data_IF_171366207761
#
_entry.id   IF_171366207761
#
_cell.length_a   1.000
_cell.length_b   1.000
_cell.length_c   1.000
_cell.angle_alpha   90.00
_cell.angle_beta   90.00
_cell.angle_gamma   90.00
#
_symmetry.space_group_name_H-M   'P 1'
#
loop_
_entity.id
_entity.type
_entity.pdbx_description
1 polymer ?
#
# COMPACT_ATOMS: atom_id res chain seq x y z
N UNK A 1 -2.61 9.15 -29.79
CA UNK A 1 -1.76 10.22 -29.47
C UNK A 1 -1.24 10.80 -28.34
N UNK A 2 -0.14 9.53 -27.47
CA UNK A 2 0.64 9.93 -26.77
C UNK A 2 2.08 9.85 -26.97
N UNK A 3 2.72 10.61 -27.61
CA UNK A 3 4.00 11.16 -27.93
C UNK A 3 3.96 12.46 -28.04
N UNK A 4 4.66 12.88 -26.35
CA UNK A 4 5.19 14.10 -26.46
C UNK A 4 5.99 13.39 -25.19
N UNK A 5 7.24 13.61 -24.98
CA UNK A 5 8.13 13.53 -23.71
C UNK A 5 8.36 14.99 -23.03
N UNK A 6 6.97 14.73 -22.40
CA UNK A 6 6.68 16.38 -21.37
C UNK A 6 7.90 15.72 -20.36
N UNK A 7 8.80 16.67 -20.58
CA UNK A 7 9.80 16.36 -19.16
C UNK A 7 9.17 16.48 -18.08
N UNK A 8 9.45 16.13 -17.19
CA UNK A 8 8.68 15.77 -15.97
C UNK A 8 9.17 17.69 -15.26
N UNK A 9 7.77 18.27 -14.54
CA UNK A 9 7.91 19.81 -13.67
C UNK A 9 9.39 19.28 -12.81
N UNK A 10 10.64 20.27 -12.83
CA UNK A 10 12.07 20.34 -12.07
C UNK A 10 11.36 21.23 -10.70
N UNK A 11 10.98 20.43 -9.56
CA UNK A 11 10.98 21.46 -9.05
C UNK A 11 12.02 21.87 -7.28
N UNK A 12 12.30 22.76 -6.50
CA UNK A 12 12.79 22.81 -5.40
C UNK A 12 12.23 22.56 -4.33
N UNK A 13 12.95 22.28 -2.74
CA UNK A 13 12.50 21.47 -1.79
C UNK A 13 11.37 22.62 -1.09
N UNK A 14 11.73 23.56 -1.53
CA UNK A 14 10.86 24.75 -0.81
C UNK A 14 9.48 25.45 -1.86
N UNK A 15 9.43 24.43 -2.94
CA UNK A 15 8.17 24.58 -4.05
C UNK A 15 7.04 23.40 -2.64
N UNK A 16 7.40 22.44 -2.59
CA UNK A 16 7.14 21.19 -2.61
C UNK A 16 7.11 21.18 -0.83
N UNK A 17 7.99 22.25 -0.15
CA UNK A 17 7.54 22.17 1.05
C UNK A 17 7.86 23.67 1.58
N UNK A 18 6.81 24.66 1.62
CA UNK A 18 6.91 25.83 1.59
C UNK A 18 6.90 26.64 3.06
N UNK A 19 7.93 27.75 3.19
CA UNK A 19 8.28 28.16 4.71
C UNK A 19 6.61 28.18 5.83
N UNK A 20 5.64 28.07 5.50
CA UNK A 20 4.56 27.77 6.62
C UNK A 20 3.82 26.45 6.06
N UNK A 21 4.30 25.58 5.71
CA UNK A 21 4.24 23.99 5.89
C UNK A 21 4.32 23.29 7.14
N UNK A 22 3.83 22.57 7.76
CA UNK A 22 4.22 21.37 8.85
C UNK A 22 4.64 20.49 7.49
N UNK A 23 5.51 20.19 7.94
CA UNK A 23 6.56 18.76 7.26
C UNK A 23 6.83 17.53 8.04
N UNK A 24 6.34 16.35 8.14
CA UNK A 24 6.50 15.30 9.23
C UNK A 24 6.90 14.01 8.49
N UNK A 25 8.12 13.82 8.54
CA UNK A 25 8.49 12.06 7.83
C UNK A 25 7.75 11.09 8.53
N UNK A 26 6.78 10.52 7.90
CA UNK A 26 5.65 9.65 8.83
C UNK A 26 6.32 7.86 8.69
N UNK A 27 7.23 7.63 7.46
CA UNK A 27 7.26 6.55 7.06
C UNK A 27 8.69 6.38 6.16
N UNK A 28 9.05 4.95 6.23
CA UNK A 28 10.38 4.58 5.31
C UNK A 28 9.87 3.39 4.60
N UNK A 29 10.27 3.69 3.19
CA UNK A 29 9.37 2.25 2.46
C UNK A 29 11.10 1.42 2.10
N UNK A 30 10.70 0.68 1.23
CA UNK A 30 11.75 -0.62 0.78
C UNK A 30 12.30 0.74 -0.42
N UNK A 31 11.57 1.78 -1.13
CA UNK A 31 12.51 2.31 -2.27
C UNK A 31 12.08 4.06 -2.05
N UNK A 32 11.39 4.18 -0.47
CA UNK A 32 10.95 5.76 -0.34
C UNK A 32 11.16 6.49 0.70
N UNK A 33 11.70 7.13 1.40
CA UNK A 33 11.14 8.48 2.00
C UNK A 33 9.37 8.66 2.23
N UNK A 34 8.21 8.91 2.78
CA UNK A 34 7.23 9.00 2.91
C UNK A 34 7.11 10.44 4.12
N UNK A 35 6.66 11.35 3.87
CA UNK A 35 6.18 12.25 4.24
C UNK A 35 4.72 12.52 4.18
N UNK A 36 4.31 13.28 5.41
CA UNK A 36 2.74 14.20 5.30
C UNK A 36 3.42 15.60 5.54
N UNK A 37 2.62 16.74 4.44
CA UNK A 37 2.69 17.98 4.64
C UNK A 37 1.47 18.45 4.65
N UNK A 38 1.37 19.42 5.55
CA UNK A 38 -0.02 19.91 5.66
C UNK A 38 0.45 22.06 5.26
N UNK A 39 -0.36 22.30 4.98
CA UNK A 39 -0.18 23.98 4.45
C UNK A 39 -1.92 24.59 4.36
N UNK A 40 -1.94 25.72 4.06
CA UNK A 40 -3.18 26.50 3.45
C UNK A 40 -4.31 25.80 2.40
N UNK A 41 -3.14 25.01 1.17
CA UNK A 41 -4.01 24.30 0.80
C UNK A 41 -4.62 23.17 0.79
N UNK A 42 -4.05 22.15 2.21
CA UNK A 42 -4.55 21.07 2.72
C UNK A 42 -3.32 20.25 3.19
N UNK A 43 -3.44 19.16 2.91
CA UNK A 43 -2.94 17.91 3.53
C UNK A 43 -2.06 17.08 1.73
N UNK A 44 -1.16 16.59 1.70
CA UNK A 44 -0.58 15.38 0.80
C UNK A 44 0.32 14.69 1.83
N UNK A 45 0.36 13.64 1.30
CA UNK A 45 1.33 12.74 1.66
C UNK A 45 2.57 13.19 0.75
N UNK A 46 3.63 12.69 0.33
CA UNK A 46 4.34 12.88 -0.22
C UNK A 46 5.84 11.63 -0.16
N UNK A 47 5.70 10.72 -0.95
CA UNK A 47 6.12 9.99 -1.72
C UNK A 47 7.64 10.27 -2.40
N UNK A 48 9.06 10.12 -1.72
CA UNK A 48 10.27 10.70 -2.33
C UNK A 48 11.14 9.61 -2.37
N UNK A 49 11.65 9.53 -3.87
CA UNK A 49 12.12 8.28 -4.48
C UNK A 49 13.72 9.19 -5.14
N UNK A 50 14.71 8.36 -4.58
CA UNK A 50 15.83 9.05 -4.62
C UNK A 50 16.18 8.60 -6.67
N UNK A 51 16.74 9.49 -7.04
CA UNK A 51 17.07 9.44 -8.69
C UNK A 51 18.64 9.15 -8.34
N UNK A 52 19.53 8.80 -9.37
CA UNK A 52 20.27 9.04 -9.84
C UNK A 52 20.96 10.03 -9.98
N UNK A 53 21.70 10.31 -8.88
CA UNK A 53 22.24 11.95 -8.38
C UNK A 53 23.19 11.82 -7.45
N UNK A 54 24.04 12.86 -8.12
CA UNK A 54 25.49 12.93 -6.68
C UNK A 54 24.45 13.41 -5.09
N UNK A 55 25.19 13.30 -3.96
CA UNK A 55 24.84 13.30 -2.97
C UNK A 55 26.52 12.84 -2.28
N UNK A 56 26.39 14.59 -1.35
CA UNK A 56 27.81 13.90 -0.33
C UNK A 56 28.35 12.71 0.07
N UNK A 57 29.68 12.56 -0.01
CA UNK A 57 30.39 11.47 0.76
C UNK A 57 30.09 10.88 2.24
N UNK A 58 29.52 9.94 2.95
CA UNK A 58 29.89 9.82 4.00
C UNK A 58 31.15 10.50 4.69
N UNK A 59 30.57 10.48 5.88
CA UNK A 59 31.95 11.00 7.17
C UNK A 59 32.39 9.76 7.50
N UNK A 60 33.25 9.39 7.88
CA UNK A 60 34.31 8.30 8.82
C UNK A 60 33.40 7.62 10.02
N UNK A 61 32.89 8.86 10.69
CA UNK A 61 31.64 8.19 11.85
C UNK A 61 30.86 7.75 10.80
N UNK A 62 30.08 8.31 10.56
CA UNK A 62 29.04 7.23 9.42
C UNK A 62 29.24 5.85 8.85
N UNK A 63 30.37 5.90 8.11
CA UNK A 63 30.42 4.63 7.61
C UNK A 63 31.15 3.66 9.03
N UNK A 64 31.93 4.40 9.84
CA UNK A 64 31.99 3.65 11.03
C UNK A 64 30.65 2.84 11.87
N UNK A 65 29.74 3.51 11.90
CA UNK A 65 28.19 3.40 12.40
C UNK A 65 27.27 2.49 11.27
N UNK A 66 27.90 2.25 10.13
CA UNK A 66 27.33 1.11 9.30
C UNK A 66 26.50 1.69 8.74
N UNK A 67 26.19 3.31 8.26
CA UNK A 67 25.26 3.73 7.68
C UNK A 67 25.48 3.01 6.46
N UNK A 68 23.92 2.83 5.99
CA UNK A 68 24.27 2.22 4.17
C UNK A 68 23.37 3.37 3.31
N UNK A 69 23.75 3.35 2.22
CA UNK A 69 23.32 4.84 1.62
C UNK A 69 22.30 3.36 0.38
N UNK A 70 20.54 4.03 0.25
CA UNK A 70 19.69 3.21 -0.59
C UNK A 70 20.11 3.44 -1.79
N UNK A 71 20.16 2.73 -2.86
CA UNK A 71 20.20 2.15 -4.26
C UNK A 71 19.26 3.28 -4.83
N UNK A 72 19.72 4.34 -5.70
CA UNK A 72 19.00 5.22 -6.57
C UNK A 72 18.16 4.31 -7.11
N UNK A 73 17.19 4.79 -7.74
CA UNK A 73 16.13 4.47 -8.98
C UNK A 73 15.92 5.22 -9.72
N UNK A 74 16.07 4.38 -11.10
CA UNK A 74 15.51 4.85 -12.53
C UNK A 74 13.67 5.50 -12.65
N UNK A 75 13.48 6.53 -13.11
CA UNK A 75 12.44 7.05 -13.37
C UNK A 75 11.09 5.49 -14.09
N UNK A 76 12.09 4.77 -14.90
CA UNK A 76 11.95 3.83 -15.83
C UNK A 76 11.10 2.50 -14.55
N UNK A 77 11.91 2.37 -13.60
CA UNK A 77 12.17 1.48 -12.16
C UNK A 77 10.65 1.72 -11.77
N UNK A 78 9.86 3.08 -12.11
CA UNK A 78 8.51 3.27 -10.95
C UNK A 78 7.73 3.71 -12.09
N UNK A 79 7.82 3.90 -13.07
CA UNK A 79 6.83 3.70 -14.03
C UNK A 79 5.39 2.97 -14.01
N UNK A 80 5.64 1.42 -14.20
CA UNK A 80 4.78 0.20 -13.43
C UNK A 80 3.54 1.31 -12.46
N UNK A 81 4.79 1.02 -11.11
CA UNK A 81 4.09 2.37 -9.84
C UNK A 81 3.09 3.41 -10.41
N UNK A 82 3.53 4.05 -10.66
CA UNK A 82 2.58 5.53 -11.44
C UNK A 82 2.03 5.07 -12.21
N UNK A 83 1.78 3.98 -13.34
CA UNK A 83 0.76 3.87 -14.29
C UNK A 83 -0.44 3.33 -13.26
N UNK A 84 0.09 2.12 -12.67
CA UNK A 84 -1.11 1.61 -11.93
C UNK A 84 -1.92 2.73 -10.63
N UNK A 85 -1.00 3.54 -10.03
CA UNK A 85 -1.23 4.57 -9.23
C UNK A 85 -2.32 5.36 -9.68
N UNK A 86 -2.19 5.76 -11.32
CA UNK A 86 -2.61 6.47 -11.97
C UNK A 86 -4.44 5.85 -12.13
N UNK A 87 -4.48 4.70 -12.97
CA UNK A 87 -5.51 4.03 -12.78
C UNK A 87 -6.64 4.12 -12.18
N UNK A 88 -6.10 3.37 -10.33
CA UNK A 88 -6.57 3.36 -9.50
C UNK A 88 -7.31 4.54 -8.87
N UNK A 89 -6.86 5.82 -8.91
CA UNK A 89 -7.35 7.20 -8.49
C UNK A 89 -8.36 7.73 -8.19
N UNK A 90 -9.46 6.59 -9.54
CA UNK A 90 -10.64 7.06 -9.15
C UNK A 90 -11.60 6.02 -8.60
N UNK A 91 -11.07 4.52 -8.32
CA UNK A 91 -11.54 4.03 -7.71
C UNK A 91 -11.62 3.96 -6.17
N UNK A 92 -12.78 3.92 -5.51
CA UNK A 92 -12.87 4.31 -4.21
C UNK A 92 -12.37 3.43 -3.23
N UNK A 93 -11.07 3.78 -1.84
CA UNK A 93 -10.62 2.69 -1.11
C UNK A 93 -9.54 2.76 -1.46
N UNK A 94 -8.92 3.12 -2.92
CA UNK A 94 -7.37 3.87 -3.06
C UNK A 94 -7.22 4.99 -2.92
N UNK A 95 -5.71 5.51 -3.15
CA UNK A 95 -5.44 6.59 -2.61
C UNK A 95 -5.32 7.27 -3.90
N UNK A 96 -5.72 8.71 -3.46
CA UNK A 96 -6.22 9.41 -4.79
C UNK A 96 -4.29 9.98 -4.74
N UNK A 97 -3.86 9.99 -6.24
CA UNK A 97 -2.63 9.92 -7.17
C UNK A 97 -3.29 11.69 -7.29
N UNK A 98 -2.23 12.45 -7.01
CA UNK A 98 -2.18 14.12 -7.27
C UNK A 98 -1.58 14.06 -8.43
N UNK A 99 -0.21 13.84 -8.55
CA UNK A 99 0.54 14.44 -9.61
C UNK A 99 2.17 13.83 -9.19
N UNK A 100 2.78 13.53 -10.12
CA UNK A 100 4.28 13.21 -9.96
C UNK A 100 5.34 14.54 -10.38
N UNK A 101 6.41 15.28 -9.93
CA UNK A 101 7.51 15.76 -10.50
C UNK A 101 8.71 15.46 -10.03
N UNK A 102 9.77 16.27 -10.47
CA UNK A 102 11.49 16.18 -9.81
C UNK A 102 11.81 17.00 -9.16
N UNK A 103 12.37 16.79 -7.97
CA UNK A 103 12.83 17.88 -6.95
C UNK A 103 14.40 17.80 -7.17
N UNK A 104 14.62 18.96 -7.66
CA UNK A 104 16.43 19.12 -7.49
C UNK A 104 16.81 20.22 -6.47
N UNK A 105 17.61 19.47 -5.88
CA UNK A 105 18.24 20.42 -4.46
C UNK A 105 18.65 20.51 -3.40
N UNK A 106 19.77 20.92 -2.72
CA UNK A 106 19.36 21.16 -1.15
C UNK A 106 18.39 20.79 -0.56
N UNK A 107 18.10 20.14 0.36
CA UNK A 107 17.34 19.96 1.56
C UNK A 107 17.01 21.25 2.21
N UNK A 108 15.55 21.35 2.54
CA UNK A 108 14.85 22.79 3.44
C UNK A 108 15.65 22.44 5.02
N UNK A 109 15.80 23.28 5.66
CA UNK A 109 16.05 22.64 7.23
C UNK A 109 14.25 21.93 7.88
N UNK A 110 13.34 22.26 7.57
CA UNK A 110 12.62 21.00 7.83
C UNK A 110 12.36 20.07 7.63
N UNK A 111 13.22 19.57 6.17
CA UNK A 111 13.41 18.27 5.68
C UNK A 111 14.16 17.73 7.21
N UNK A 112 15.49 18.36 7.22
CA UNK A 112 16.80 17.94 7.97
C UNK A 112 16.04 17.89 9.50
N UNK A 113 15.27 18.73 10.18
CA UNK A 113 14.60 18.47 11.09
C UNK A 113 13.63 16.97 11.68
N UNK A 114 12.41 16.68 10.54
CA UNK A 114 11.97 16.27 10.67
C UNK A 114 12.72 14.86 10.49
N UNK A 115 13.37 14.37 9.26
CA UNK A 115 14.27 13.37 9.41
C UNK A 115 15.46 13.02 10.71
N UNK A 116 16.02 13.80 11.45
CA UNK A 116 16.57 13.69 12.38
C UNK A 116 15.13 13.27 13.90
N UNK A 117 14.36 14.03 13.99
CA UNK A 117 13.04 13.98 14.52
C UNK A 117 12.46 12.17 14.35
N UNK A 118 12.37 11.76 13.10
CA UNK A 118 11.83 10.32 12.69
C UNK A 118 13.45 9.09 13.39
N UNK A 119 14.23 9.53 13.06
CA UNK A 119 15.67 8.63 13.16
C UNK A 119 15.43 8.35 14.73
N UNK A 120 15.58 9.85 15.31
CA UNK A 120 15.31 9.48 17.02
C UNK A 120 14.11 9.10 17.52
N UNK A 121 13.25 8.97 16.58
CA UNK A 121 12.00 7.83 17.50
C UNK A 121 12.42 6.56 16.71
N UNK A 122 12.86 6.71 16.07
CA UNK A 122 13.34 4.94 15.22
C UNK A 122 14.53 4.26 16.33
N UNK A 123 15.22 4.83 16.46
CA UNK A 123 16.27 4.27 17.44
C UNK A 123 16.06 4.07 18.77
N UNK A 124 15.21 4.57 19.64
CA UNK A 124 14.67 4.65 20.43
C UNK A 124 13.63 3.33 20.89
N UNK A 125 12.96 3.21 19.64
CA UNK A 125 11.85 1.79 19.36
C UNK A 125 13.10 0.29 18.81
N UNK A 126 14.20 0.57 17.97
CA UNK A 126 14.55 -0.22 17.74
C UNK A 126 16.33 0.43 17.74
N UNK A 127 17.09 -0.02 18.66
CA UNK A 127 18.65 0.67 18.41
C UNK A 127 19.47 -0.16 17.20
N UNK A 128 18.92 -0.78 17.15
CA UNK A 128 19.55 -1.61 16.30
C UNK A 128 19.16 -1.62 14.91
N UNK A 129 17.82 -1.03 14.73
CA UNK A 129 17.88 -0.50 13.07
C UNK A 129 18.58 0.25 12.07
N UNK A 130 18.87 -0.33 11.03
CA UNK A 130 19.67 0.10 10.15
C UNK A 130 19.36 1.16 9.32
N UNK A 131 20.28 2.70 9.09
CA UNK A 131 19.81 3.83 8.20
C UNK A 131 20.37 3.27 6.78
N UNK A 132 19.09 3.49 6.15
CA UNK A 132 19.44 3.64 4.92
C UNK A 132 19.20 4.49 3.95
N UNK A 133 18.35 5.44 4.65
CA UNK A 133 18.42 6.66 3.70
C UNK A 133 19.42 7.93 4.30
N UNK A 134 19.78 8.80 3.05
CA UNK A 134 21.24 9.94 3.37
C UNK A 134 20.27 11.08 3.85
N UNK A 135 21.25 11.34 5.04
CA UNK A 135 20.52 12.66 5.54
C UNK A 135 20.17 13.48 4.77
N UNK A 136 19.52 14.57 4.38
CA UNK A 136 19.32 15.44 4.04
C UNK A 136 20.24 16.37 3.59
N UNK A 137 20.82 16.70 4.73
CA UNK A 137 22.02 17.69 5.36
C UNK A 137 23.18 17.09 4.09
N UNK A 138 22.64 15.86 3.18
CA UNK A 138 24.39 15.48 2.42
C UNK A 138 23.71 16.18 0.98
N UNK A 139 22.71 16.65 0.95
CA UNK A 139 21.91 16.53 -0.46
C UNK A 139 22.58 17.85 -1.78
N UNK A 140 23.07 18.09 -2.40
CA UNK A 140 23.60 18.81 -3.05
C UNK A 140 22.72 19.57 -4.18
N UNK A 141 23.40 20.32 -4.89
CA UNK A 141 22.32 21.19 -5.78
C UNK A 141 21.92 20.79 -6.93
N UNK A 142 22.75 19.57 -7.26
CA UNK A 142 22.12 18.51 -8.01
C UNK A 142 21.72 17.08 -7.96
N UNK A 143 21.62 17.11 -6.61
CA UNK A 143 20.44 16.29 -6.32
C UNK A 143 19.15 15.65 -6.80
N UNK A 144 18.81 15.29 -7.05
CA UNK A 144 17.53 14.59 -7.85
C UNK A 144 17.12 13.68 -6.83
N UNK A 145 15.21 14.03 -7.04
CA UNK A 145 14.20 13.25 -6.31
C UNK A 145 12.86 12.52 -7.10
N UNK A 146 12.48 11.97 -7.65
CA UNK A 146 11.31 12.04 -8.00
C UNK A 146 10.15 11.90 -6.93
N UNK A 147 9.32 12.82 -6.77
CA UNK A 147 8.66 13.21 -6.05
C UNK A 147 6.56 13.27 -6.52
N UNK A 148 6.28 11.91 -5.82
CA UNK A 148 4.86 11.31 -6.23
C UNK A 148 3.96 12.18 -4.83
N UNK A 149 2.98 13.00 -5.23
CA UNK A 149 2.18 13.24 -4.02
C UNK A 149 0.82 12.60 -4.49
N UNK A 150 0.40 12.28 -3.60
CA UNK A 150 -1.48 11.79 -2.85
C UNK A 150 -2.03 12.34 -1.83
N UNK A 151 -2.98 12.20 -1.75
CA UNK A 151 -4.10 12.32 -0.56
C UNK A 151 -4.10 11.77 0.83
N UNK A 152 -4.53 12.45 1.35
CA UNK A 152 -4.49 11.93 2.84
C UNK A 152 -4.96 10.73 3.37
N UNK A 153 -4.10 9.95 3.06
CA UNK A 153 -5.29 8.42 3.53
C UNK A 153 -5.38 8.45 4.97
N UNK A 154 -4.83 8.98 6.08
CA UNK A 154 -5.14 8.50 7.35
C UNK A 154 -3.86 7.82 7.92
N UNK A 155 -4.47 7.01 8.94
CA UNK A 155 -3.37 6.74 9.49
C UNK A 155 -3.39 5.18 9.34
N UNK A 156 -2.05 4.76 9.47
CA UNK A 156 -1.23 3.49 9.24
C UNK A 156 -2.06 2.39 9.90
N UNK A 157 -3.21 1.29 9.30
CA UNK A 157 -3.55 0.17 10.48
C UNK A 157 -2.83 -0.37 11.32
N UNK A 158 -1.43 -0.49 11.23
CA UNK A 158 -0.38 -0.77 12.29
C UNK A 158 -0.03 0.07 13.27
N UNK A 159 -0.41 1.17 13.10
CA UNK A 159 -0.45 2.44 13.60
C UNK A 159 -1.94 2.67 14.80
N UNK A 160 -3.31 1.70 14.01
CA UNK A 160 -4.17 2.36 14.55
C UNK A 160 -4.87 1.39 15.62
N UNK A 161 -5.17 1.79 16.86
CA UNK A 161 -5.82 0.93 18.12
C UNK A 161 -7.34 0.59 17.63
N UNK A 162 -7.41 -1.25 17.11
CA UNK A 162 -8.73 -2.01 17.11
C UNK A 162 -9.10 -1.42 18.11
N UNK A 163 -10.55 -1.60 18.29
CA UNK A 163 -11.03 -1.52 19.97
C UNK A 163 -12.95 -1.59 19.95
N UNK A 164 -12.86 -1.69 18.67
CA UNK A 164 -14.71 -1.61 18.67
C UNK A 164 -14.49 -2.93 17.57
N UNK A 165 -15.50 -3.93 17.25
CA UNK A 165 -15.70 -4.87 16.81
C UNK A 165 -16.39 -4.38 14.77
N UNK A 166 -17.47 -3.47 15.12
CA UNK A 166 -17.43 -3.27 14.23
C UNK A 166 -16.20 -2.38 13.09
N UNK A 167 -14.85 -2.27 13.95
CA UNK A 167 -14.02 -1.81 13.15
C UNK A 167 -13.33 -3.13 12.47
N UNK A 168 -13.42 -3.88 13.24
CA UNK A 168 -12.70 -5.48 12.09
C UNK A 168 -14.05 -5.35 11.01
N UNK A 169 -15.07 -5.38 11.04
CA UNK A 169 -16.46 -5.91 9.62
C UNK A 169 -15.60 -4.66 8.52
N UNK A 170 -15.67 -3.67 9.24
CA UNK A 170 -15.88 -2.24 7.72
C UNK A 170 -14.59 -2.07 7.27
N UNK A 171 -13.16 -2.38 8.39
CA UNK A 171 -12.29 -2.47 7.86
C UNK A 171 -12.06 -3.70 6.31
N UNK A 172 -12.33 -4.96 7.11
CA UNK A 172 -11.95 -5.93 6.06
C UNK A 172 -13.07 -6.47 5.23
N UNK A 173 -14.70 -5.46 5.27
CA UNK A 173 -15.00 -5.78 3.82
C UNK A 173 -15.06 -4.33 2.66
N UNK A 174 -14.54 -3.24 3.99
CA UNK A 174 -14.25 -2.08 2.67
C UNK A 174 -12.60 -2.31 1.82
N UNK A 175 -12.08 -3.20 2.28
CA UNK A 175 -10.95 -3.52 1.33
C UNK A 175 -11.38 -4.78 0.71
N UNK A 176 -11.96 -5.79 1.16
CA UNK A 176 -12.50 -6.81 -0.08
C UNK A 176 -13.05 -5.90 -0.81
N UNK A 177 -14.29 -5.03 -0.88
CA UNK A 177 -14.75 -3.86 -1.88
C UNK A 177 -14.03 -3.27 -2.93
N UNK A 178 -12.45 -2.87 -2.28
CA UNK A 178 -11.91 -1.96 -2.63
C UNK A 178 -11.40 -2.97 -3.90
N UNK A 179 -10.40 -3.99 -3.27
CA UNK A 179 -9.72 -4.98 -4.30
C UNK A 179 -11.11 -5.45 -5.43
N UNK A 180 -12.53 -6.19 -5.19
CA UNK A 180 -12.93 -6.30 -6.29
C UNK A 180 -13.59 -5.47 -7.46
N UNK A 181 -13.51 -4.13 -6.51
CA UNK A 181 -13.76 -3.29 -7.80
C UNK A 181 -12.63 -2.81 -8.81
N UNK A 182 -11.45 -3.22 -8.06
CA UNK A 182 -10.49 -3.18 -8.63
C UNK A 182 -9.87 -3.97 -9.47
N UNK A 183 -10.25 -5.49 -9.18
CA UNK A 183 -10.20 -6.77 -9.60
C UNK A 183 -11.14 -6.61 -11.09
N UNK A 184 -11.95 -6.29 -11.22
CA UNK A 184 -12.98 -5.96 -12.43
C UNK A 184 -12.94 -4.70 -13.12
N UNK A 185 -12.13 -3.50 -12.62
CA UNK A 185 -11.97 -2.67 -13.81
C UNK A 185 -10.81 -2.47 -14.52
N UNK A 186 -9.69 -3.50 -13.86
CA UNK A 186 -8.45 -3.45 -14.02
C UNK A 186 -7.41 -4.54 -13.68
N UNK A 187 -8.09 -6.07 -13.99
CA UNK A 187 -7.64 -6.80 -13.79
C UNK A 187 -6.49 -6.93 -11.91
N UNK A 188 -6.76 -6.41 -11.33
CA UNK A 188 -5.65 -5.36 -10.15
C UNK A 188 -5.31 -7.26 -8.92
N UNK A 189 -4.02 -6.79 -9.17
CA UNK A 189 -3.50 -7.72 -7.71
C UNK A 189 -2.26 -6.57 -7.10
N UNK A 190 -3.12 -6.54 -5.75
CA UNK A 190 -2.10 -5.78 -4.66
C UNK A 190 -0.89 -6.32 -4.30
N UNK A 191 -0.75 -7.75 -4.18
CA UNK A 191 0.53 -8.54 -4.03
C UNK A 191 1.53 -7.96 -2.89
N UNK A 192 1.22 -6.61 -2.22
CA UNK A 192 1.96 -6.80 -1.03
C UNK A 192 1.02 -5.68 0.09
N UNK A 193 -0.01 -6.24 0.27
CA UNK A 193 -1.28 -5.78 0.81
C UNK A 193 -1.25 -5.97 2.59
N UNK A 194 -0.03 -5.54 3.02
CA UNK A 194 0.26 -5.64 4.68
C UNK A 194 -0.47 -4.27 5.50
N UNK A 195 -0.72 -4.43 6.72
CA UNK A 195 -1.03 -3.81 7.52
C UNK A 195 -0.49 -1.98 7.69
N UNK A 196 0.84 -2.06 7.42
CA UNK A 196 0.86 -0.70 6.92
C UNK A 196 0.95 -0.08 5.65
N UNK A 197 0.17 -1.42 4.65
CA UNK A 197 -0.54 -0.46 2.79
C UNK A 197 -1.71 -0.29 3.19
N UNK A 198 -2.35 -0.56 4.27
CA UNK A 198 -4.08 -0.12 4.28
C UNK A 198 -3.88 1.28 5.72
N UNK A 199 -4.78 2.27 5.10
CA UNK A 199 -5.05 3.52 5.90
C UNK A 199 -6.30 3.16 6.63
N UNK A 200 -6.63 3.97 7.67
CA UNK A 200 -7.78 4.28 8.39
C UNK A 200 -8.29 5.67 8.98
N UNK A 201 -9.38 6.28 8.06
CA UNK A 201 -10.07 7.55 8.52
C UNK A 201 -11.36 7.57 9.42
N UNK A 202 -11.35 8.05 10.25
CA UNK A 202 -12.39 8.20 10.90
C UNK A 202 -13.78 9.36 10.39
N UNK A 203 -14.21 9.20 9.19
CA UNK A 203 -14.75 10.17 8.36
C UNK A 203 -16.49 10.72 9.03
N UNK A 204 -16.68 9.53 9.77
CA UNK A 204 -18.14 9.43 10.44
C UNK A 204 -18.22 8.85 11.80
N UNK A 205 -19.21 9.83 12.31
CA UNK A 205 -19.46 8.97 13.92
C UNK A 205 -20.16 7.53 13.93
N UNK A 206 -19.36 6.59 14.68
CA UNK A 206 -19.72 5.04 15.01
C UNK A 206 -21.47 5.39 15.01
N UNK A 207 -22.07 3.95 14.77
CA UNK A 207 -23.43 4.44 14.45
C UNK A 207 -24.12 2.93 15.34
N UNK A 208 -25.07 3.02 16.17
CA UNK A 208 -25.50 1.42 17.16
C UNK A 208 -26.23 0.81 15.58
N UNK A 209 -25.94 -0.55 15.89
CA UNK A 209 -26.76 -1.38 14.93
C UNK A 209 -28.39 -1.81 15.53
N UNK A 210 -28.88 -1.57 14.98
CA UNK A 210 -29.92 -2.11 15.36
C UNK A 210 -30.55 -3.59 15.01
N UNK A 211 -31.22 -3.46 16.71
CA UNK A 211 -31.44 -5.45 16.67
C UNK A 211 -31.69 -6.29 16.09
N UNK A 212 -32.02 -5.54 14.77
CA UNK A 212 -33.05 -6.84 14.34
C UNK A 212 -31.99 -6.65 12.30
N UNK A 213 -31.33 -5.99 12.80
CA UNK A 213 -29.92 -5.66 11.79
C UNK A 213 -29.18 -7.40 11.24
N UNK A 214 -28.95 -7.83 10.08
CA UNK A 214 -28.34 -8.91 9.74
C UNK A 214 -26.91 -8.25 8.95
N UNK A 215 -27.55 -6.86 8.95
CA UNK A 215 -26.16 -6.19 8.19
C UNK A 215 -24.77 -5.88 9.34
N UNK A 216 -23.58 -6.20 8.81
CA UNK A 216 -22.40 -5.67 9.94
C UNK A 216 -21.98 -4.58 9.05
N UNK A 217 -21.61 -4.32 8.19
CA UNK A 217 -21.00 -3.29 7.26
C UNK A 217 -21.89 -1.61 7.45
N UNK A 218 -20.83 -0.46 8.08
CA UNK A 218 -21.07 0.85 7.96
C UNK A 218 -21.62 1.09 9.22
N UNK A 219 -21.00 0.37 10.82
CA UNK A 219 -21.37 0.98 11.87
C UNK A 219 -20.06 1.74 12.47
N UNK A 220 -18.88 1.89 11.95
CA UNK A 220 -17.57 2.18 12.42
C UNK A 220 -17.26 3.57 12.37
N UNK A 221 -18.08 4.12 11.14
CA UNK A 221 -17.45 5.40 10.78
C UNK A 221 -16.08 5.68 10.14
N UNK A 222 -15.56 4.35 9.74
CA UNK A 222 -14.10 4.39 8.96
C UNK A 222 -14.25 4.25 7.54
N UNK A 223 -13.35 5.13 7.11
CA UNK A 223 -13.20 4.82 5.61
C UNK A 223 -11.51 4.08 5.39
N UNK A 224 -11.35 3.30 4.65
CA UNK A 224 -10.03 2.49 4.35
C UNK A 224 -9.68 3.21 3.00
N UNK A 225 -8.11 3.25 3.26
CA UNK A 225 -7.27 4.02 1.88
C UNK A 225 -6.13 2.94 1.62
N UNK A 226 -6.62 1.99 0.29
CA UNK A 226 -4.66 0.96 0.23
C UNK A 226 -4.05 1.96 -0.47
N UNK A 227 -2.48 1.78 -0.20
CA UNK A 227 -1.44 2.53 -0.34
C UNK A 227 -0.34 1.17 -1.33
N UNK A 228 0.37 1.64 -1.96
CA UNK A 228 1.82 1.41 -2.19
C UNK A 228 1.40 0.04 -3.63
N UNK A 229 1.67 0.53 -4.94
CA UNK A 229 1.85 -0.41 -5.70
C UNK A 229 2.97 -0.80 -6.53
N UNK A 230 4.25 -0.80 -5.54
CA UNK A 230 4.60 -1.22 -6.39
C UNK A 230 5.59 -2.38 -6.38
N UNK A 231 4.49 -3.34 -6.13
CA UNK A 231 4.66 -4.69 -5.95
C UNK A 231 3.61 -5.35 -7.15
N UNK A 232 2.70 -4.37 -7.37
CA UNK A 232 1.16 -4.62 -7.68
C UNK A 232 1.26 -5.05 -9.16
N UNK A 233 0.21 -5.52 -9.71
CA UNK A 233 -0.04 -6.03 -11.25
C UNK A 233 -1.66 -5.73 -11.80
N UNK A 234 -1.61 -4.93 -12.26
CA UNK A 234 -3.22 -4.20 -12.98
C UNK A 234 -2.55 -4.72 -14.66
N UNK A 235 -4.14 -4.51 -15.55
CA UNK A 235 -3.76 -4.67 -16.84
C UNK A 235 -5.82 -4.08 -17.07
N UNK A 236 -5.41 -2.68 -17.75
CA UNK A 236 -6.71 -1.62 -17.90
C UNK A 236 -7.57 -2.84 -19.35
N UNK A 237 -8.66 -3.60 -19.55
CA UNK A 237 -8.79 -4.29 -20.37
C UNK A 237 -10.02 -3.62 -21.15
N UNK A 238 -10.48 -1.91 -20.86
CA UNK A 238 -10.90 -1.26 -21.68
C UNK A 238 -9.59 -0.75 -23.13
N UNK A 239 -8.71 -0.50 -22.50
CA UNK A 239 -8.15 0.04 -23.61
C UNK A 239 -7.56 -1.30 -24.05
N UNK A 240 -7.21 -1.19 -25.46
CA UNK A 240 -6.86 -1.88 -26.57
C UNK A 240 -5.40 -1.75 -26.71
N UNK A 241 -5.22 -3.77 -26.82
CA UNK A 241 -4.15 -4.28 -26.59
C UNK A 241 -3.44 -3.69 -25.14
N UNK A 242 -3.85 -3.29 -24.56
CA UNK A 242 -3.01 -2.89 -23.56
C UNK A 242 -2.47 -4.31 -22.78
N UNK A 243 -1.26 -4.48 -22.27
CA UNK A 243 -0.26 -5.01 -21.96
C UNK A 243 -0.20 -5.07 -20.61
N UNK A 244 0.18 -6.11 -19.80
CA UNK A 244 -0.35 -6.19 -17.95
C UNK A 244 1.15 -5.21 -17.43
N UNK A 245 0.99 -3.96 -16.57
CA UNK A 245 1.82 -3.73 -15.78
C UNK A 245 1.86 -4.64 -14.76
N UNK A 246 3.28 -5.28 -14.34
CA UNK A 246 3.26 -5.76 -13.26
C UNK A 246 4.57 -5.79 -12.80
N UNK A 247 5.26 -5.49 -11.58
CA UNK A 247 6.40 -5.56 -11.14
C UNK A 247 7.02 -7.34 -10.99
N UNK A 248 8.30 -7.57 -11.49
CA UNK A 248 8.61 -8.94 -11.96
C UNK A 248 9.88 -8.98 -10.22
N UNK A 249 8.58 -9.96 -9.38
CA UNK A 249 8.91 -10.45 -8.22
C UNK A 249 10.25 -11.22 -8.15
N UNK A 250 10.45 -11.64 -9.39
CA UNK A 250 11.58 -12.51 -9.49
C UNK A 250 12.85 -12.04 -9.40
N UNK A 251 13.19 -10.86 -9.46
CA UNK A 251 14.63 -9.97 -9.14
C UNK A 251 14.51 -9.28 -7.91
N UNK A 252 13.87 -10.04 -6.94
CA UNK A 252 13.98 -9.81 -5.37
C UNK A 252 14.17 -11.69 -4.54
N UNK A 253 15.22 -12.11 -4.51
CA UNK A 253 14.56 -13.67 -4.65
C UNK A 253 14.11 -13.66 -2.71
N UNK A 254 14.79 -11.91 -2.24
CA UNK A 254 14.64 -12.13 -0.66
C UNK A 254 13.06 -12.01 -0.08
N UNK A 255 12.36 -11.88 -1.09
CA UNK A 255 11.16 -12.02 -0.71
C UNK A 255 10.61 -13.30 -0.50
N UNK A 256 10.91 -14.08 -0.95
CA UNK A 256 10.44 -15.42 -0.83
C UNK A 256 11.26 -16.19 0.61
N UNK A 257 12.59 -16.04 0.24
CA UNK A 257 13.72 -16.77 1.08
C UNK A 257 13.82 -16.02 2.43
N UNK A 258 13.11 -15.06 3.13
CA UNK A 258 12.95 -14.32 4.16
C UNK A 258 12.31 -14.77 5.03
N UNK A 259 12.39 -15.07 6.27
CA UNK A 259 11.56 -15.07 7.65
C UNK A 259 11.25 -14.33 8.77
N UNK A 260 11.47 -12.87 8.55
CA UNK A 260 11.39 -12.01 9.61
C UNK A 260 10.18 -11.68 10.12
N UNK A 261 9.35 -11.86 9.31
CA UNK A 261 8.31 -11.03 9.18
C UNK A 261 6.83 -12.52 8.80
N UNK A 262 5.84 -11.95 9.62
CA UNK A 262 4.54 -12.65 9.16
C UNK A 262 4.15 -12.79 7.40
N UNK A 263 4.48 -11.40 6.84
CA UNK A 263 4.03 -11.45 5.83
C UNK A 263 4.57 -11.99 4.77
N UNK A 264 6.07 -12.59 5.09
CA UNK A 264 6.95 -13.30 4.17
C UNK A 264 6.28 -14.70 3.93
N UNK A 265 5.46 -14.96 4.55
CA UNK A 265 4.71 -16.19 4.17
C UNK A 265 3.76 -16.45 2.98
N UNK A 266 2.98 -14.75 2.80
CA UNK A 266 2.25 -14.60 2.01
C UNK A 266 2.62 -14.23 0.18
N UNK A 267 3.99 -13.62 0.56
CA UNK A 267 5.06 -13.80 -0.96
C UNK A 267 5.35 -15.41 -1.38
N UNK A 268 5.39 -16.00 -0.17
CA UNK A 268 5.88 -17.53 -0.76
C UNK A 268 4.71 -18.26 -1.22
N UNK A 269 3.66 -18.19 -0.65
CA UNK A 269 2.17 -18.68 -1.01
C UNK A 269 1.88 -18.32 -2.39
N UNK A 270 2.14 -16.82 -2.80
CA UNK A 270 1.73 -16.18 -4.10
C UNK A 270 2.41 -17.27 -5.29
N UNK A 271 4.04 -17.35 -4.69
CA UNK A 271 4.88 -18.11 -5.75
C UNK A 271 4.45 -19.53 -5.70
N UNK A 272 4.52 -19.86 -4.72
CA UNK A 272 4.37 -21.29 -4.82
C UNK A 272 3.11 -21.44 -5.82
N UNK A 273 1.62 -20.69 -5.28
CA UNK A 273 0.63 -20.91 -5.98
C UNK A 273 0.90 -20.73 -8.03
N UNK A 274 1.68 -19.74 -8.03
CA UNK A 274 1.50 -19.27 -9.58
C UNK A 274 3.05 -20.86 -10.00
N UNK A 275 3.75 -21.59 -9.42
CA UNK A 275 4.47 -22.13 -9.54
C UNK A 275 3.78 -24.13 -9.95
N UNK A 276 2.65 -24.48 -8.46
CA UNK A 276 2.13 -25.18 -8.67
C UNK A 276 0.86 -25.33 -9.20
N UNK A 277 0.12 -24.00 -9.07
CA UNK A 277 -1.21 -24.14 -9.61
C UNK A 277 -2.36 -24.67 -8.51
N UNK A 278 -1.91 -25.14 -7.36
CA UNK A 278 -2.49 -25.33 -6.29
C UNK A 278 -2.30 -24.24 -4.74
N UNK A 279 -2.78 -25.00 -3.55
CA UNK A 279 -2.27 -24.15 -2.86
C UNK A 279 -1.19 -24.83 -1.52
N UNK A 280 -0.47 -25.73 -2.25
CA UNK A 280 0.36 -26.45 -1.50
C UNK A 280 1.61 -25.23 -1.51
N UNK A 281 2.36 -24.80 -0.41
CA UNK A 281 3.42 -23.49 -0.68
C UNK A 281 4.68 -24.44 -0.56
N UNK A 282 5.62 -23.57 -0.85
CA UNK A 282 7.21 -24.16 -1.19
C UNK A 282 7.98 -23.37 0.56
N UNK A 283 8.36 -23.64 1.13
CA UNK A 283 9.44 -23.27 2.23
C UNK A 283 10.36 -22.23 2.03
N UNK A 284 10.60 -21.92 2.81
CA UNK A 284 12.43 -20.58 2.24
C UNK A 284 13.00 -20.85 1.91
N UNK A 285 13.73 -22.35 1.89
CA UNK A 285 15.24 -23.08 1.35
C UNK A 285 14.70 -23.32 -0.06
N UNK A 286 13.26 -23.36 -0.58
CA UNK A 286 12.78 -24.07 -1.70
C UNK A 286 12.67 -23.06 -3.06
N UNK A 287 13.03 -21.72 -2.45
CA UNK A 287 12.78 -20.61 -2.79
C UNK A 287 14.31 -20.00 -3.50
N UNK A 288 15.29 -20.24 -3.50
CA UNK A 288 16.61 -19.60 -3.80
C UNK A 288 17.25 -19.75 -5.30
N UNK A 289 16.14 -20.23 -6.48
CA UNK A 289 16.26 -20.45 -7.82
C UNK A 289 15.20 -18.89 -8.29
N UNK A 290 15.64 -18.47 -9.11
CA UNK A 290 14.72 -17.51 -10.04
C UNK A 290 14.09 -17.99 -11.01
N UNK A 291 12.72 -17.72 -11.38
CA UNK A 291 12.54 -17.98 -12.76
C UNK A 291 11.95 -19.62 -12.84
N UNK A 292 11.87 -20.64 -11.47
CA UNK A 292 11.77 -22.01 -11.93
C UNK A 292 10.75 -22.00 -12.58
N UNK A 293 10.71 -23.64 -13.15
CA UNK A 293 9.62 -24.37 -14.00
C UNK A 293 8.86 -24.87 -13.64
N UNK A 294 7.61 -24.40 -13.24
CA UNK A 294 6.29 -25.70 -12.86
C UNK A 294 5.66 -26.28 -14.19
N UNK A 295 4.57 -26.87 -13.91
CA UNK A 295 3.96 -27.77 -14.50
C UNK A 295 3.32 -27.13 -15.54
N UNK A 296 2.86 -25.63 -15.39
CA UNK A 296 2.55 -24.94 -16.68
C UNK A 296 3.58 -23.88 -17.27
N UNK A 297 5.07 -24.24 -16.96
CA UNK A 297 5.94 -23.49 -17.67
C UNK A 297 6.56 -22.52 -16.60
N UNK A 298 7.36 -21.44 -17.19
CA UNK A 298 8.05 -20.61 -16.33
C UNK A 298 7.07 -19.67 -15.53
N UNK A 299 6.96 -19.36 -14.27
CA UNK A 299 6.09 -17.99 -13.49
C UNK A 299 6.42 -16.80 -14.50
N UNK A 300 5.69 -16.05 -14.48
CA UNK A 300 5.03 -15.37 -15.27
C UNK A 300 4.83 -14.30 -14.24
N UNK A 301 4.66 -13.20 -13.46
CA UNK A 301 4.06 -12.04 -12.82
C UNK A 301 3.75 -10.92 -13.48
N UNK A 302 3.27 -11.50 -14.74
CA UNK A 302 2.18 -10.64 -15.52
C UNK A 302 0.68 -11.32 -15.61
N UNK A 303 0.75 -12.75 -15.27
CA UNK A 303 -0.37 -13.61 -15.46
C UNK A 303 -1.61 -13.05 -14.37
N UNK A 304 -2.07 -12.45 -14.59
CA UNK A 304 -3.72 -12.51 -13.38
C UNK A 304 -3.92 -13.77 -12.88
N UNK A 305 -3.94 -13.21 -11.61
CA UNK A 305 -4.26 -14.34 -10.42
C UNK A 305 -4.91 -13.73 -9.57
N UNK A 306 -5.53 -13.68 -9.00
CA UNK A 306 -6.93 -12.69 -8.24
C UNK A 306 -6.70 -12.93 -6.96
N UNK A 307 -6.39 -14.58 -6.83
CA UNK A 307 -6.11 -15.61 -5.74
C UNK A 307 -5.32 -15.05 -4.66
N UNK A 308 -4.05 -13.99 -5.38
CA UNK A 308 -2.90 -13.00 -4.41
C UNK A 308 -3.86 -12.55 -3.86
N UNK A 309 -4.59 -11.52 -3.66
CA UNK A 309 -5.43 -10.72 -3.07
C UNK A 309 -6.23 -11.45 -2.05
N UNK A 310 -7.37 -12.74 -2.40
CA UNK A 310 -7.32 -13.59 -1.33
C UNK A 310 -6.50 -13.98 -0.07
N UNK A 311 -4.88 -14.02 -0.63
CA UNK A 311 -4.21 -14.38 0.52
C UNK A 311 -4.02 -13.62 1.37
N UNK A 312 -3.50 -11.99 0.42
CA UNK A 312 -3.41 -11.06 1.37
C UNK A 312 -4.88 -10.68 2.46
N UNK A 313 -6.53 -11.24 1.72
CA UNK A 313 -7.23 -10.72 2.64
C UNK A 313 -7.08 -11.85 3.90
N UNK A 314 -6.72 -12.97 3.47
CA UNK A 314 -6.47 -14.00 4.82
C UNK A 314 -5.75 -13.32 5.33
N UNK A 315 -4.54 -13.03 5.67
CA UNK A 315 -3.37 -12.30 6.23
C UNK A 315 -4.46 -11.31 6.99
N UNK A 316 -4.76 -10.16 6.45
CA UNK A 316 -5.31 -8.77 7.04
C UNK A 316 -6.29 -9.52 7.90
N UNK A 317 -7.60 -10.03 7.65
CA UNK A 317 -8.20 -10.63 8.58
C UNK A 317 -7.66 -11.51 10.09
N UNK A 318 -6.37 -12.29 9.73
CA UNK A 318 -5.73 -12.54 10.90
C UNK A 318 -5.13 -11.32 11.46
N UNK A 319 -4.31 -10.78 11.18
CA UNK A 319 -3.99 -9.54 11.77
C UNK A 319 -5.09 -8.67 12.30
N UNK A 320 -6.06 -8.60 11.76
CA UNK A 320 -7.70 -7.70 12.73
C UNK A 320 -7.42 -8.38 13.87
N UNK A 321 -7.93 -9.66 13.82
CA UNK A 321 -8.24 -10.62 14.62
C UNK A 321 -6.93 -10.50 16.02
N UNK A 322 -5.80 -10.40 15.98
CA UNK A 322 -4.84 -10.68 16.53
C UNK A 322 -4.49 -9.47 17.47
N UNK A 323 -4.71 -7.92 16.90
CA UNK A 323 -4.37 -6.80 17.49
C UNK A 323 -5.80 -6.05 17.84
N UNK A 324 -6.89 -7.08 17.91
CA UNK A 324 -8.05 -6.65 18.66
C UNK A 324 -7.70 -6.18 19.85
N UNK A 325 -7.68 -5.24 20.37
CA UNK A 325 -7.62 -4.74 21.78
C UNK A 325 -9.09 -4.51 22.32
N UNK A 326 -10.13 -4.80 21.87
CA UNK A 326 -11.64 -4.62 22.73
C UNK A 326 -11.60 -5.51 23.22
N UNK A 327 -13.23 -5.83 23.61
CA UNK A 327 -13.72 -7.04 24.48
C UNK A 327 -13.58 -8.44 23.50
N UNK A 328 -12.91 -9.21 24.57
CA UNK A 328 -12.65 -10.69 24.10
C UNK A 328 -14.15 -11.56 23.44
N UNK A 329 -15.00 -11.25 24.29
CA UNK A 329 -16.51 -11.46 23.50
C UNK A 329 -16.77 -11.17 22.50
N UNK A 330 -16.95 -9.85 22.33
CA UNK A 330 -16.88 -8.73 20.74
C UNK A 330 -16.10 -10.01 19.89
N UNK A 331 -14.53 -10.50 20.14
CA UNK A 331 -13.63 -10.69 19.24
C UNK A 331 -14.21 -12.68 19.03
N UNK A 332 -14.61 -13.50 20.19
CA UNK A 332 -15.20 -14.19 19.83
C UNK A 332 -16.58 -14.59 18.96
N UNK A 333 -17.26 -13.24 19.70
CA UNK A 333 -18.42 -13.28 18.34
C UNK A 333 -18.21 -12.88 16.75
N UNK A 334 -17.33 -12.06 16.70
CA UNK A 334 -17.28 -11.89 15.11
C UNK A 334 -16.30 -13.06 14.38
N UNK A 335 -15.67 -14.25 15.28
CA UNK A 335 -14.84 -15.30 14.70
C UNK A 335 -16.03 -15.91 14.71
N UNK A 336 -17.00 -16.23 15.27
CA UNK A 336 -17.97 -17.38 15.48
C UNK A 336 -18.84 -16.88 13.74
N UNK A 337 -19.11 -15.92 13.70
CA UNK A 337 -20.27 -15.21 12.99
C UNK A 337 -19.42 -15.39 11.38
N UNK A 338 -17.84 -14.89 11.57
CA UNK A 338 -17.31 -15.38 9.90
C UNK A 338 -16.29 -16.36 9.87
N UNK A 339 -17.03 -17.94 10.66
CA UNK A 339 -16.48 -18.99 10.55
C UNK A 339 -16.34 -19.61 9.50
N UNK A 340 -17.79 -20.16 8.41
CA UNK A 340 -17.29 -20.17 7.81
C UNK A 340 -16.79 -19.37 6.40
N UNK A 341 -16.77 -17.76 6.33
CA UNK A 341 -15.83 -17.12 5.41
C UNK A 341 -14.39 -17.87 5.43
N UNK A 342 -13.62 -17.99 6.99
CA UNK A 342 -12.63 -18.19 7.69
C UNK A 342 -12.42 -19.94 6.70
N UNK A 343 -13.33 -20.96 6.48
CA UNK A 343 -13.32 -21.74 5.87
C UNK A 343 -12.76 -22.04 4.50
N UNK A 344 -13.59 -20.48 4.14
CA UNK A 344 -13.26 -20.19 2.20
C UNK A 344 -12.23 -19.59 2.11
N UNK A 345 -11.45 -19.03 2.63
CA UNK A 345 -10.53 -18.01 3.07
C UNK A 345 -9.16 -18.29 3.46
N UNK A 346 -9.20 -19.34 4.47
CA UNK A 346 -7.89 -19.84 4.77
C UNK A 346 -6.85 -20.37 4.28
N UNK A 347 -5.78 -19.86 3.35
CA UNK A 347 -4.96 -20.64 2.87
C UNK A 347 -4.11 -22.08 3.20
N UNK A 348 -4.60 -22.27 4.09
CA UNK A 348 -4.07 -23.65 5.04
C UNK A 348 -5.05 -24.25 4.89
N UNK A 349 -6.63 -24.73 4.44
CA UNK A 349 -7.81 -25.67 4.03
C UNK A 349 -7.33 -26.80 3.29
N UNK A 350 -7.87 -28.00 3.38
CA UNK A 350 -8.05 -28.92 3.34
C UNK A 350 -7.71 -28.84 1.55
N UNK A 351 -7.59 -29.82 0.86
CA UNK A 351 -7.25 -29.80 -0.90
C UNK A 351 -9.21 -29.01 -1.61
N UNK A 352 -9.62 -30.10 -1.00
CA UNK A 352 -11.50 -30.54 -1.00
C UNK A 352 -12.03 -29.07 -0.68
N UNK A 353 -11.29 -28.53 0.25
CA UNK A 353 -12.23 -27.05 0.79
C UNK A 353 -11.84 -26.41 -0.54
N UNK A 354 -13.22 -25.84 -1.04
CA UNK A 354 -13.40 -24.83 -2.31
C UNK A 354 -12.94 -23.09 -1.48
N UNK A 355 -12.03 -22.83 -1.61
CA UNK A 355 -11.44 -21.62 -1.56
C UNK A 355 -12.05 -19.91 -2.22
N UNK A 356 -12.21 -18.68 -1.56
CA UNK A 356 -12.34 -17.83 -3.15
C UNK A 356 -10.77 -17.78 -3.67
N UNK A 357 -11.33 -17.73 -4.89
CA UNK A 357 -10.36 -17.05 -6.02
C UNK A 357 -10.27 -15.88 -6.73
N UNK A 358 -10.94 -14.63 -6.29
CA UNK A 358 -10.92 -13.39 -6.26
C UNK A 358 -11.78 -12.56 -4.74
N UNK A 359 -11.62 -11.33 -4.95
CA UNK A 359 -11.90 -10.48 -3.71
C UNK A 359 -13.70 -10.52 -4.46
N UNK A 360 -13.70 -10.17 -5.78
CA UNK A 360 -15.19 -10.48 -6.07
C UNK A 360 -16.00 -11.53 -5.58
N UNK A 361 -15.57 -13.03 -5.47
CA UNK A 361 -16.53 -14.50 -4.85
C UNK A 361 -17.03 -13.85 -3.05
N UNK A 362 -15.66 -13.07 -2.60
CA UNK A 362 -15.81 -12.98 -1.28
C UNK A 362 -16.80 -12.00 -1.09
N UNK A 363 -16.89 -10.59 -1.80
CA UNK A 363 -17.83 -9.84 -1.64
C UNK A 363 -18.84 -10.43 -1.87
N UNK A 364 -19.30 -11.28 -3.07
CA UNK A 364 -20.75 -11.68 -2.98
C UNK A 364 -20.87 -12.53 -1.85
N UNK A 365 -19.67 -13.35 -1.31
CA UNK A 365 -20.27 -14.54 -0.09
C UNK A 365 -20.77 -13.53 0.83
N UNK A 366 -20.31 -12.11 1.10
CA UNK A 366 -20.83 -11.40 1.93
C UNK A 366 -22.20 -10.48 1.60
N UNK A 367 -22.82 -10.63 0.40
CA UNK A 367 -23.76 -9.91 0.23
C UNK A 367 -24.61 -11.51 0.35
N UNK A 368 -24.93 -12.20 -0.13
CA UNK A 368 -25.52 -13.69 0.36
C UNK A 368 -25.85 -13.77 1.72
N UNK A 369 -24.56 -13.33 2.57
CA UNK A 369 -24.48 -13.69 4.34
C UNK A 369 -25.31 -12.26 4.98
N UNK A 370 -26.18 -11.40 4.23
CA UNK A 370 -26.62 -10.58 4.37
C UNK A 370 -25.93 -9.05 5.29
N UNK A 371 -24.02 -9.25 4.94
CA UNK A 371 -23.68 -8.67 5.84
C UNK A 371 -23.11 -7.26 5.23
N UNK A 372 -23.48 -7.18 3.96
CA UNK A 372 -23.63 -5.80 3.51
C UNK A 372 -24.61 -6.06 2.62
N UNK A 373 -25.33 -5.01 2.30
CA UNK A 373 -26.53 -4.42 0.85
C UNK A 373 -26.26 -4.11 -0.19
N UNK A 374 -26.98 -4.47 -1.09
CA UNK A 374 -26.38 -3.68 -2.46
C UNK A 374 -26.37 -2.70 -2.76
N UNK A 375 -27.33 -1.89 -1.91
CA UNK A 375 -27.25 -0.18 -1.96
C UNK A 375 -26.11 -0.13 -1.27
N UNK A 376 -25.71 -0.23 -0.53
CA UNK A 376 -24.58 0.23 0.14
C UNK A 376 -23.29 -0.10 -1.01
N UNK A 377 -23.29 -1.32 -1.32
CA UNK A 377 -22.21 -0.89 -2.59
C UNK A 377 -22.02 -0.16 -3.47
N UNK A 378 -23.17 0.48 -3.79
CA UNK A 378 -23.87 1.49 -4.91
C UNK A 378 -23.79 2.92 -4.13
N UNK A 379 -24.01 2.78 -2.88
CA UNK A 379 -23.74 4.49 -1.93
C UNK A 379 -22.19 4.56 -2.07
N UNK A 380 -21.04 3.68 -1.56
CA UNK A 380 -19.61 3.60 -1.70
C UNK A 380 -19.03 4.47 -3.20
N UNK A 381 -19.85 4.09 -4.46
CA UNK A 381 -19.69 5.19 -5.67
C UNK A 381 -19.84 6.53 -5.42
N UNK A 382 -21.18 7.32 -4.51
CA UNK A 382 -21.47 8.56 -4.18
C UNK A 382 -20.67 8.83 -3.33
N UNK A 383 -19.91 8.42 -2.71
CA UNK A 383 -19.08 9.24 -1.94
C UNK A 383 -17.69 9.40 -3.04
N UNK A 384 -18.37 10.80 -3.27
CA UNK A 384 -17.52 11.75 -4.59
C UNK A 384 -15.90 12.21 -4.06
N UNK A 385 -15.01 11.11 -4.81
CA UNK A 385 -13.88 11.30 -4.40
C UNK A 385 -13.41 13.10 -4.67
N UNK A 386 -13.81 13.73 -3.95
CA UNK A 386 -13.44 15.18 -4.00
C UNK A 386 -11.98 15.13 -4.22
N UNK A 387 -11.86 15.73 -5.64
CA UNK A 387 -10.41 15.43 -6.15
C UNK A 387 -9.28 16.82 -4.99
N UNK A 388 -8.67 16.53 -4.50
CA UNK A 388 -8.17 17.09 -3.58
C UNK A 388 -7.13 17.47 -4.56
N UNK A 389 -7.15 19.10 -5.04
CA UNK A 389 -5.66 19.93 -5.68
C UNK A 389 -4.80 19.72 -5.21
N UNK A 390 -3.90 19.58 -5.89
CA UNK A 390 -2.22 19.73 -5.45
C UNK A 390 -1.75 21.04 -4.15
N UNK A 391 -1.18 20.62 -3.18
CA UNK A 391 -0.46 21.69 -2.42
C UNK A 391 0.58 22.29 -2.55
N UNK A 392 1.09 22.10 -3.91
CA UNK A 392 2.51 22.20 -4.21
C UNK A 392 2.15 23.71 -5.25
N UNK A 393 1.73 24.78 -4.81
CA UNK A 393 1.17 25.53 -6.08
C UNK A 393 2.84 26.40 -6.48
N UNK A 394 3.13 26.72 -7.56
CA UNK A 394 4.07 27.67 -7.93
C UNK A 394 4.08 29.34 -7.94
N UNK A 395 5.40 29.71 -7.38
CA UNK A 395 5.38 31.17 -7.59
C UNK A 395 4.58 31.79 -9.05
N UNK A 396 4.15 31.46 -10.28
CA UNK A 396 4.08 31.85 -10.98
C UNK A 396 2.19 31.87 -11.31
N UNK A 397 1.53 30.72 -10.10
CA UNK A 397 0.21 30.75 -10.32
C UNK A 397 -0.10 31.85 -8.96
N UNK A 398 1.07 32.42 -7.78
CA UNK A 398 0.19 33.35 -7.24
C UNK A 398 0.65 34.65 -7.30
N UNK A 399 0.95 34.65 -8.36
CA UNK A 399 1.46 36.49 -9.21
C UNK A 399 0.18 36.85 -9.98
#
# INVERSE_FOLDING_TARGET
MHGEDASLRILKWNDVCPPKSIVVKIAEASFAEVYRISNEHGVSIIKVIRLASPIKAQTSTQVKNGLVDEEPRSVTDVEGELMISDWLADIPGFVMYKEHYVVKGKATKKLLDTHQAFHRRIKREDPDRIQFYPSPSRYLNDTKFLVIELGDAGTALEDWTLTDVYQLWDIFLLEAIALARAEDALLFEHRDLHEGNVCIKRTRRPKSRENDSNTWFGYSGLEITILDYGLSRAQDPARQAALPVAYNLENDLSLFTSTHAPQCEVYRQMRSFLLRGNREWIPPEGHGTPNPKGPKGTISWTSYMPYTNILWMAYLYRYLCDHFAGPSTELEQFKSQTSELWTHLDPYAEEDVRCFTSANELVFFALNADWIQLDQLAGVDDSVVEREDSIVVTREEEA
#
